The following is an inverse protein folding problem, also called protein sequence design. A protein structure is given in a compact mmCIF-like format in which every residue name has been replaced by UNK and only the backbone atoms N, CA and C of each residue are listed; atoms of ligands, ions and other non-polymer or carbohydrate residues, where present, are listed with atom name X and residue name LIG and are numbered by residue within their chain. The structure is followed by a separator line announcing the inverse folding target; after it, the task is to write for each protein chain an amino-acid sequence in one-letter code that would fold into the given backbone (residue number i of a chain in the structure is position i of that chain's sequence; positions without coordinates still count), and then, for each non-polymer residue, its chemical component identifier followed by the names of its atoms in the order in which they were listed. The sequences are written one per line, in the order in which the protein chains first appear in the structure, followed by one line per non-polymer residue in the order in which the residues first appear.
data_IF_379475905294
#
_entry.id   IF_379475905294
#
_cell.length_a   1.000
_cell.length_b   1.000
_cell.length_c   1.000
_cell.angle_alpha   90.00
_cell.angle_beta   90.00
_cell.angle_gamma   90.00
#
_symmetry.space_group_name_H-M   'P 1'
#
loop_
_entity.id
_entity.type
_entity.pdbx_description
1 polymer ?
#
# COMPACT_ATOMS: atom_id res chain seq x y z
N UNK A 1 -19.24 2.46 6.50
CA UNK A 1 -19.73 2.40 7.88
C UNK A 1 -20.73 2.82 8.10
N UNK A 2 -21.56 3.80 8.20
CA UNK A 2 -22.67 4.33 8.04
C UNK A 2 -23.86 3.24 7.64
N UNK A 3 -23.58 2.74 6.77
CA UNK A 3 -24.37 1.63 6.20
C UNK A 3 -24.25 0.41 6.72
N UNK A 4 -23.54 -0.02 7.09
CA UNK A 4 -23.25 -1.27 7.79
C UNK A 4 -23.95 -0.83 9.46
N UNK A 5 -23.29 0.01 9.89
CA UNK A 5 -23.91 0.21 11.34
C UNK A 5 -25.92 0.10 11.23
N UNK A 6 -26.35 0.87 9.97
CA UNK A 6 -28.22 0.60 10.06
C UNK A 6 -28.17 -0.72 9.77
N UNK A 7 -27.56 -1.31 8.87
CA UNK A 7 -27.93 -2.90 9.30
C UNK A 7 -27.03 -3.99 10.12
N UNK A 8 -26.71 -3.44 10.87
CA UNK A 8 -26.59 -4.30 12.75
C UNK A 8 -25.36 -4.91 11.98
N UNK A 9 -24.30 -4.46 11.07
CA UNK A 9 -23.42 -5.24 10.99
C UNK A 9 -22.20 -4.92 12.18
N UNK A 10 -21.95 -6.17 12.76
CA UNK A 10 -20.54 -6.57 14.00
C UNK A 10 -19.17 -6.45 13.61
N UNK A 11 -18.44 -5.58 14.05
CA UNK A 11 -17.36 -6.00 13.55
C UNK A 11 -16.44 -4.98 14.78
N UNK A 12 -15.40 -5.57 14.67
CA UNK A 12 -14.47 -4.96 15.57
C UNK A 12 -12.97 -4.06 15.03
N UNK A 13 -12.70 -4.29 13.79
CA UNK A 13 -11.78 -3.71 12.85
C UNK A 13 -12.11 -3.11 11.25
N UNK A 14 -12.08 -2.25 11.24
CA UNK A 14 -12.34 -1.74 9.71
C UNK A 14 -11.13 -1.92 9.16
N UNK A 15 -10.92 -2.86 7.95
CA UNK A 15 -9.76 -2.93 7.22
C UNK A 15 -9.93 -2.03 5.91
N UNK A 16 -8.83 -1.29 5.45
CA UNK A 16 -8.77 -1.28 3.81
C UNK A 16 -7.54 -1.70 2.99
N UNK A 17 -7.39 -1.88 2.05
CA UNK A 17 -6.59 -1.53 0.70
C UNK A 17 -5.62 -0.14 1.00
N UNK A 18 -4.62 0.29 1.03
CA UNK A 18 -3.68 1.45 0.95
C UNK A 18 -2.69 0.90 -0.08
N UNK A 19 -2.91 2.33 -1.31
CA UNK A 19 -1.51 1.97 -2.33
C UNK A 19 -1.46 3.47 -2.52
N UNK A 20 0.14 4.24 -2.16
CA UNK A 20 0.06 5.68 -2.30
C UNK A 20 0.57 6.15 -3.40
N UNK A 21 1.26 4.94 -4.42
CA UNK A 21 1.05 5.47 -5.49
C UNK A 21 0.01 5.48 -6.58
N UNK A 22 -1.51 5.13 -6.09
CA UNK A 22 -2.50 5.02 -6.99
C UNK A 22 -3.79 6.15 -6.24
N UNK A 23 -3.45 6.28 -4.84
CA UNK A 23 -4.35 7.06 -4.28
C UNK A 23 -4.33 8.82 -3.81
N UNK A 24 -5.01 9.51 -4.11
CA UNK A 24 -5.04 11.15 -3.76
C UNK A 24 -4.10 11.76 -4.30
N UNK A 25 -3.64 11.32 -5.88
CA UNK A 25 -3.06 12.41 -6.49
C UNK A 25 -1.78 12.76 -6.39
N UNK A 26 -1.27 12.64 -4.64
CA UNK A 26 0.22 12.49 -4.20
C UNK A 26 0.02 11.68 -3.18
N UNK A 27 1.45 11.28 -2.80
CA UNK A 27 1.75 10.66 -1.38
C UNK A 27 1.17 11.34 -0.30
N UNK A 28 0.89 12.80 -0.22
CA UNK A 28 0.14 13.55 1.23
C UNK A 28 -0.96 13.40 0.84
N UNK A 29 -1.60 13.68 -0.14
CA UNK A 29 -2.85 13.31 0.03
C UNK A 29 -3.40 11.82 0.17
N UNK A 30 -2.59 11.15 0.28
CA UNK A 30 -2.80 9.78 0.67
C UNK A 30 -2.47 9.37 1.81
N UNK A 31 -1.72 9.57 2.69
CA UNK A 31 -1.47 9.90 3.69
C UNK A 31 -2.70 10.70 4.51
N UNK A 32 -2.86 11.68 4.08
CA UNK A 32 -4.16 12.08 4.72
C UNK A 32 -5.40 11.51 4.35
N UNK A 33 -5.78 10.82 3.60
CA UNK A 33 -6.74 10.20 3.05
C UNK A 33 -6.80 8.72 4.27
N UNK A 34 -5.66 7.93 4.34
CA UNK A 34 -5.45 7.16 5.34
C UNK A 34 -5.74 7.47 6.71
N UNK A 35 -5.17 8.50 6.89
CA UNK A 35 -5.98 9.11 8.60
C UNK A 35 -6.98 9.21 8.77
N UNK A 36 -7.84 10.23 7.59
CA UNK A 36 -9.41 10.58 7.51
C UNK A 36 -9.93 9.15 7.50
N UNK A 37 -9.60 7.63 7.32
CA UNK A 37 -10.48 6.77 7.57
C UNK A 37 -10.32 6.07 8.98
N UNK A 38 -9.02 6.03 9.09
CA UNK A 38 -8.82 5.75 11.05
C UNK A 38 -9.67 6.44 12.09
N UNK A 39 -9.38 7.97 11.40
CA UNK A 39 -10.09 8.55 12.67
C UNK A 39 -11.40 8.69 12.47
N UNK A 40 -12.36 8.56 11.55
CA UNK A 40 -13.67 7.73 11.53
C UNK A 40 -13.59 6.11 11.59
N UNK A 41 -13.03 5.51 11.48
CA UNK A 41 -13.04 4.41 12.63
C UNK A 41 -13.11 4.46 14.06
N UNK A 42 -11.67 5.22 14.74
CA UNK A 42 -12.08 5.64 15.81
C UNK A 42 -12.83 6.68 16.05
N UNK A 43 -13.68 7.26 15.62
CA UNK A 43 -15.05 7.96 16.17
C UNK A 43 -16.37 7.17 16.55
N UNK A 44 -16.25 5.89 15.93
CA UNK A 44 -17.09 4.41 16.12
C UNK A 44 -16.73 3.80 17.11
N UNK A 45 -15.67 3.81 17.81
CA UNK A 45 -15.04 3.34 18.81
C UNK A 45 -14.44 1.51 18.18
N UNK A 46 -14.36 2.08 16.82
CA UNK A 46 -13.41 0.55 16.06
C UNK A 46 -12.30 0.76 15.85
N UNK A 47 -11.34 -0.44 15.74
CA UNK A 47 -9.68 -0.54 15.38
C UNK A 47 -9.79 -0.23 14.22
N UNK A 48 -8.51 -0.22 13.36
CA UNK A 48 -8.80 0.07 11.86
C UNK A 48 -7.34 -0.57 11.13
N UNK A 49 -6.64 -1.47 10.05
CA UNK A 49 -5.73 -1.68 9.87
C UNK A 49 -5.52 -1.41 8.55
N UNK A 50 -4.48 -1.65 7.82
CA UNK A 50 -4.52 -1.73 6.04
C UNK A 50 -4.17 -3.07 5.74
N UNK A 51 -5.17 -3.40 5.36
CA UNK A 51 -4.78 -4.98 4.90
C UNK A 51 -4.20 -5.45 3.62
N UNK A 52 -3.83 -4.44 3.21
CA UNK A 52 -3.02 -4.52 1.63
C UNK A 52 -2.10 -3.43 1.64
N UNK A 53 -1.18 -3.54 1.16
CA UNK A 53 0.12 -2.32 0.85
C UNK A 53 1.21 -2.95 0.27
N UNK A 54 1.65 -1.74 -0.44
CA UNK A 54 3.29 -2.45 -1.27
C UNK A 54 3.79 -0.98 -1.76
N UNK A 55 5.48 -1.08 -1.40
CA UNK A 55 5.84 -0.09 -2.38
C UNK A 55 6.90 -0.42 -2.94
N UNK A 56 7.94 0.01 -4.00
CA UNK A 56 8.43 -0.40 -5.23
C UNK A 56 9.83 -0.37 -3.93
N UNK A 57 10.92 -1.26 -4.76
CA UNK A 57 12.48 -0.89 -4.16
C UNK A 57 13.28 -0.49 -5.28
N UNK A 58 12.48 -0.26 -6.92
CA UNK A 58 13.44 -0.08 -7.90
C UNK A 58 12.22 0.57 -8.74
N UNK A 59 12.21 1.43 -9.80
CA UNK A 59 11.76 1.98 -10.89
C UNK A 59 12.13 0.78 -12.18
N UNK A 60 13.55 0.05 -12.05
CA UNK A 60 13.71 -0.01 -13.01
C UNK A 60 13.11 -1.69 -13.83
N UNK A 61 13.30 -1.74 -15.01
CA UNK A 61 12.82 -2.67 -15.59
C UNK A 61 13.47 -3.98 -15.43
N UNK A 62 13.52 -4.91 -15.19
CA UNK A 62 14.33 -5.84 -14.55
C UNK A 62 14.40 -6.98 -15.26
N UNK A 63 13.17 -7.11 -16.77
CA UNK A 63 12.78 -8.80 -17.14
C UNK A 63 12.53 -7.77 -18.24
N UNK A 64 11.96 -7.45 -18.98
CA UNK A 64 11.27 -6.14 -19.87
C UNK A 64 9.89 -6.58 -20.07
N UNK A 65 9.56 -6.78 -19.08
CA UNK A 65 8.05 -6.69 -19.37
C UNK A 65 7.18 -5.36 -18.46
N UNK A 66 5.94 -5.09 -18.70
CA UNK A 66 5.66 -3.90 -18.23
C UNK A 66 4.97 -3.86 -16.73
N UNK A 67 5.61 -3.06 -16.08
CA UNK A 67 5.82 -2.81 -14.66
C UNK A 67 4.23 -1.94 -13.63
N UNK A 68 3.67 -2.66 -12.54
CA UNK A 68 2.49 -2.38 -12.03
C UNK A 68 2.88 -0.84 -12.03
N UNK A 69 3.69 -0.60 -11.14
CA UNK A 69 4.23 1.14 -11.14
C UNK A 69 5.47 0.96 -11.84
N UNK A 70 5.97 1.93 -12.80
CA UNK A 70 6.76 2.55 -14.00
C UNK A 70 7.06 4.03 -13.97
N UNK A 71 8.06 4.25 -14.51
CA UNK A 71 8.44 5.68 -14.40
C UNK A 71 7.86 6.49 -14.45
N UNK A 72 6.67 5.99 -15.54
CA UNK A 72 5.51 6.78 -16.09
C UNK A 72 4.47 7.71 -14.68
N UNK A 73 4.84 6.91 -13.54
CA UNK A 73 3.79 6.85 -11.96
C UNK A 73 4.46 8.54 -11.50
N UNK A 74 3.85 9.53 -11.67
CA UNK A 74 4.21 10.53 -10.72
C UNK A 74 4.80 10.58 -9.52
N UNK A 75 3.81 9.60 -8.91
CA UNK A 75 3.82 9.45 -7.78
C UNK A 75 4.69 8.28 -6.65
N UNK A 76 5.45 7.46 -7.83
CA UNK A 76 6.21 6.89 -7.87
C UNK A 76 7.64 7.16 -7.50
N UNK A 77 7.83 8.73 -7.79
CA UNK A 77 8.74 9.29 -7.64
C UNK A 77 8.67 10.22 -6.33
N UNK A 78 8.16 10.30 -5.77
CA UNK A 78 8.07 11.22 -4.04
C UNK A 78 9.17 10.59 -3.07
N UNK A 79 9.48 9.37 -3.38
CA UNK A 79 10.85 8.36 -2.31
C UNK A 79 11.59 8.14 -3.48
N UNK A 80 12.88 7.85 -2.64
CA UNK A 80 14.10 7.65 -3.98
C UNK A 80 13.91 6.33 -4.64
N UNK A 81 14.23 6.04 -5.75
CA UNK A 81 14.29 5.26 -6.21
C UNK A 81 15.37 3.97 -6.27
N UNK A 82 14.79 3.56 -4.89
CA UNK A 82 16.11 2.61 -4.12
C UNK A 82 15.20 1.52 -3.05
N UNK A 83 16.56 0.87 -2.00
CA UNK A 83 15.54 0.33 -0.83
C UNK A 83 15.18 1.54 0.32
N UNK A 84 16.25 2.55 -0.29
CA UNK A 84 15.72 3.55 1.21
C UNK A 84 14.75 3.92 0.80
N UNK A 85 14.35 4.47 -0.36
CA UNK A 85 12.66 5.35 -0.37
C UNK A 85 11.62 3.95 -0.33
N UNK A 86 11.96 3.30 -0.39
CA UNK A 86 10.87 1.77 -0.11
C UNK A 86 10.38 1.68 1.62
N UNK A 87 11.52 2.12 2.41
CA UNK A 87 11.94 2.20 3.62
C UNK A 87 11.21 3.69 4.34
N UNK A 88 10.90 4.65 3.46
CA UNK A 88 10.62 6.02 3.44
C UNK A 88 9.42 6.20 3.16
N UNK A 89 9.05 5.53 2.29
CA UNK A 89 7.69 5.02 1.90
C UNK A 89 6.87 4.33 3.33
N UNK A 90 6.88 3.50 3.35
CA UNK A 90 6.65 2.45 4.68
C UNK A 90 6.51 3.15 5.81
N UNK A 91 7.52 4.07 6.31
CA UNK A 91 7.59 4.33 7.09
C UNK A 91 6.53 5.63 7.53
N UNK A 92 6.33 6.32 6.32
CA UNK A 92 5.52 7.53 6.21
C UNK A 92 3.96 7.09 6.85
N UNK A 93 4.19 5.83 5.92
CA UNK A 93 2.33 5.47 6.21
C UNK A 93 2.66 4.55 7.51
N UNK A 94 3.16 3.73 8.15
CA UNK A 94 3.08 3.82 9.48
C UNK A 94 3.61 4.42 10.39
N UNK A 95 3.46 6.25 10.50
CA UNK A 95 3.51 6.99 11.39
C UNK A 95 2.29 7.74 11.28
N UNK A 96 1.87 7.55 9.92
CA UNK A 96 -0.08 8.02 9.75
C UNK A 96 -0.95 6.84 10.62
N UNK A 97 -0.51 5.70 10.55
CA UNK A 97 -1.57 4.85 10.74
C UNK A 97 -1.22 4.22 12.39
N UNK A 98 -0.33 4.81 13.08
CA UNK A 98 0.15 4.79 14.35
C UNK A 98 -0.09 5.89 15.21
N UNK A 99 -0.39 7.14 14.69
CA UNK A 99 -0.69 8.65 14.91
C UNK A 99 -2.19 8.23 16.07
N UNK A 100 -2.63 7.82 15.78
CA UNK A 100 -3.84 7.18 16.78
C UNK A 100 -3.46 5.90 17.72
N UNK A 101 -4.53 5.59 18.62
CA UNK A 101 -4.17 4.62 19.18
C UNK A 101 -5.06 3.46 19.10
N UNK A 102 -5.50 3.76 17.87
CA UNK A 102 -6.62 2.63 17.27
C UNK A 102 -5.97 2.05 15.90
N UNK A 103 -4.97 2.38 15.78
CA UNK A 103 -4.09 1.95 14.52
C UNK A 103 -3.55 0.80 14.62
N UNK A 104 -3.92 -0.63 14.24
CA UNK A 104 -3.19 -2.00 14.34
C UNK A 104 -2.03 -2.24 13.43
N UNK A 105 -1.52 -1.91 12.26
CA UNK A 105 -0.71 -1.92 11.33
C UNK A 105 -1.19 -2.34 10.34
N UNK A 106 -0.21 -3.19 9.39
CA UNK A 106 -0.35 -3.55 7.81
C UNK A 106 0.28 -4.75 7.52
N UNK A 107 -0.55 -5.28 6.72
CA UNK A 107 0.01 -6.47 5.69
C UNK A 107 0.64 -5.79 4.49
N UNK A 108 1.76 -6.19 4.45
CA UNK A 108 2.65 -5.87 3.11
C UNK A 108 2.48 -7.03 1.94
N UNK A 109 2.33 -6.93 0.91
CA UNK A 109 1.33 -7.53 0.26
C UNK A 109 2.56 -7.59 -1.12
N UNK A 110 3.03 -9.29 -0.93
CA UNK A 110 3.69 -9.83 -2.23
C UNK A 110 5.29 -9.87 -1.56
N UNK A 111 5.72 -9.48 -0.25
CA UNK A 111 6.86 -9.29 0.47
C UNK A 111 8.12 -9.46 -0.15
N UNK A 112 7.81 -10.53 -0.79
CA UNK A 112 8.98 -11.68 -1.64
C UNK A 112 9.33 -11.68 -3.22
N UNK A 113 8.78 -10.53 -3.57
CA UNK A 113 8.77 -10.40 -5.03
C UNK A 113 10.37 -9.95 -5.46
N UNK A 114 10.96 -10.70 -6.18
CA UNK A 114 11.87 -9.88 -6.95
C UNK A 114 12.31 -10.93 -7.82
N UNK A 115 13.05 -9.92 -9.11
CA UNK A 115 13.28 -10.18 -10.29
C UNK A 115 14.32 -11.34 -10.61
N UNK A 116 13.65 -12.71 -10.72
CA UNK A 116 14.51 -13.58 -10.52
C UNK A 116 14.74 -14.58 -11.94
N UNK A 117 14.18 -13.92 -13.48
CA UNK A 117 13.92 -14.44 -14.31
C UNK A 117 14.38 -15.51 -14.75
N UNK A 118 13.32 -16.63 -13.32
CA UNK A 118 13.28 -17.81 -13.45
C UNK A 118 12.75 -17.87 -15.08
N UNK A 119 13.49 -19.31 -15.62
CA UNK A 119 13.02 -19.54 -16.70
C UNK A 119 12.41 -20.54 -16.92
N UNK A 120 11.69 -21.48 -15.91
CA UNK A 120 10.91 -21.93 -15.52
C UNK A 120 9.37 -21.50 -15.62
N UNK A 121 9.32 -20.06 -15.39
CA UNK A 121 7.99 -19.30 -15.33
C UNK A 121 7.40 -19.33 -16.69
N UNK A 122 6.40 -19.45 -16.45
CA UNK A 122 5.36 -19.19 -18.19
C UNK A 122 5.46 -18.01 -17.85
N UNK A 123 4.66 -17.36 -19.23
CA UNK A 123 4.89 -15.90 -19.34
C UNK A 123 3.51 -15.19 -18.58
N UNK A 124 2.84 -16.15 -17.91
CA UNK A 124 1.94 -16.10 -17.28
C UNK A 124 2.68 -15.32 -16.00
N UNK A 125 3.22 -15.67 -15.31
CA UNK A 125 4.17 -15.38 -14.03
C UNK A 125 5.05 -14.61 -14.27
N UNK A 126 5.98 -14.46 -15.17
CA UNK A 126 6.46 -13.80 -15.76
C UNK A 126 6.51 -12.01 -15.80
N UNK A 127 5.01 -12.08 -16.36
CA UNK A 127 4.68 -10.40 -16.15
C UNK A 127 4.17 -9.73 -14.97
N UNK A 128 4.38 -10.65 -13.94
CA UNK A 128 3.90 -10.25 -12.94
C UNK A 128 4.53 -10.03 -11.45
N UNK A 129 6.16 -11.01 -12.32
CA UNK A 129 6.92 -11.16 -10.72
C UNK A 129 8.22 -10.03 -10.58
N UNK A 130 8.30 -8.97 -11.80
CA UNK A 130 9.51 -8.26 -11.76
C UNK A 130 9.58 -7.45 -10.88
N UNK A 131 8.90 -6.28 -10.21
CA UNK A 131 8.66 -5.37 -9.75
C UNK A 131 8.30 -4.58 -8.43
N UNK A 132 8.09 -5.34 -7.64
CA UNK A 132 7.52 -5.33 -6.52
C UNK A 132 8.50 -5.26 -5.62
#
# INVERSE_FOLDING_TARGET
MDAWERNGVDYDVFGSSFYQFWQGNSSKNALAGLQKIENLAKSRGKMYAVMETSWLNSLKDADGTSNVIGEGHANAKVYSDDPQGQVDALTDMYQTLLSNDNGLGAFYWEGAWSPVKAGWTNWKYNKDMSDR
#
